data_IF_963090077671
#
_entry.id   IF_963090077671
#
_cell.length_a   1.000
_cell.length_b   1.000
_cell.length_c   1.000
_cell.angle_alpha   90.00
_cell.angle_beta   90.00
_cell.angle_gamma   90.00
#
_symmetry.space_group_name_H-M   'P 1'
#
loop_
_entity.id
_entity.type
_entity.pdbx_description
1 polymer ?
#
# COMPACT_ATOMS: atom_id res chain seq x y z
N UNK A 1 7.62 -4.91 -13.88
CA UNK A 1 6.41 -5.35 -13.13
C UNK A 1 6.13 -6.69 -13.74
N UNK A 2 6.00 -7.88 -13.33
CA UNK A 2 5.82 -9.13 -13.77
C UNK A 2 4.39 -9.50 -14.06
N UNK A 3 4.11 -9.83 -15.40
CA UNK A 3 2.67 -9.78 -15.67
C UNK A 3 2.55 -11.41 -16.41
N UNK A 4 1.46 -12.02 -15.72
CA UNK A 4 1.39 -13.64 -15.56
C UNK A 4 0.41 -13.99 -16.79
N UNK A 5 0.38 -14.55 -17.54
CA UNK A 5 -0.90 -15.18 -18.75
C UNK A 5 -1.88 -13.90 -19.23
N UNK A 6 -1.46 -12.37 -19.19
CA UNK A 6 -2.80 -11.39 -19.28
C UNK A 6 -3.69 -11.54 -18.34
N UNK A 7 -3.20 -12.21 -16.80
CA UNK A 7 -4.57 -12.23 -15.82
C UNK A 7 -3.73 -11.48 -15.05
N UNK A 8 -2.89 -11.46 -14.04
CA UNK A 8 -2.34 -11.14 -13.00
C UNK A 8 -1.10 -10.63 -13.36
N UNK A 9 -0.37 -9.72 -12.14
CA UNK A 9 0.93 -9.21 -11.92
C UNK A 9 1.39 -8.97 -10.81
N UNK A 10 3.02 -8.60 -10.82
CA UNK A 10 3.57 -8.65 -9.49
C UNK A 10 4.20 -7.25 -9.76
N UNK A 11 4.19 -6.36 -8.85
CA UNK A 11 5.10 -5.47 -8.27
C UNK A 11 5.65 -4.76 -7.62
N UNK A 12 6.81 -4.32 -7.11
CA UNK A 12 7.49 -3.82 -6.09
C UNK A 12 7.66 -2.47 -5.99
N UNK A 13 7.86 -2.00 -4.89
CA UNK A 13 8.07 -0.55 -4.63
C UNK A 13 8.48 -0.09 -3.25
N UNK A 14 8.87 1.07 -3.17
CA UNK A 14 9.53 1.74 -2.00
C UNK A 14 8.80 3.29 -1.59
N UNK A 15 8.90 3.83 -0.59
CA UNK A 15 8.59 5.23 -0.66
C UNK A 15 9.20 5.47 0.93
N UNK A 16 9.55 6.98 1.26
CA UNK A 16 9.44 7.07 2.59
C UNK A 16 8.73 8.59 3.21
N UNK A 17 8.93 8.72 4.27
CA UNK A 17 8.28 9.62 5.17
C UNK A 17 8.78 10.07 6.12
N UNK A 18 8.72 12.02 6.55
CA UNK A 18 9.10 12.31 7.79
C UNK A 18 7.71 13.76 8.38
N UNK A 19 7.00 13.31 7.80
CA UNK A 19 5.59 14.09 8.18
C UNK A 19 4.37 13.33 8.47
N UNK A 20 3.61 13.42 9.17
CA UNK A 20 1.92 12.94 9.20
C UNK A 20 0.92 13.39 8.31
N UNK A 21 1.76 13.75 7.36
CA UNK A 21 0.69 13.97 6.33
C UNK A 21 0.40 12.90 5.21
N UNK A 22 -0.78 12.74 4.97
CA UNK A 22 -1.37 11.60 3.44
C UNK A 22 -0.65 11.80 2.30
N UNK A 23 0.13 10.45 2.27
CA UNK A 23 0.45 10.37 0.82
C UNK A 23 0.39 9.43 0.07
N UNK A 24 0.63 8.82 -1.47
CA UNK A 24 0.75 7.84 -2.03
C UNK A 24 1.35 7.44 -2.51
N UNK A 25 1.46 6.06 -1.57
CA UNK A 25 2.44 5.02 -1.81
C UNK A 25 2.75 4.26 -2.93
N UNK A 26 1.59 3.90 -3.41
CA UNK A 26 1.69 3.25 -4.70
C UNK A 26 0.30 3.49 -5.24
N UNK A 27 0.15 3.33 -6.65
CA UNK A 27 -0.82 3.47 -7.60
C UNK A 27 -0.81 2.27 -9.15
N UNK A 28 -1.87 2.19 -9.59
CA UNK A 28 -2.02 1.37 -10.23
C UNK A 28 -3.36 2.09 -11.86
N UNK A 29 -3.38 1.45 -12.89
CA UNK A 29 -4.41 1.95 -13.51
C UNK A 29 -5.65 1.31 -12.98
N UNK A 30 -7.14 1.77 -12.88
CA UNK A 30 -8.25 1.09 -12.44
C UNK A 30 -8.78 0.39 -13.96
N UNK A 31 -7.53 0.91 -15.03
CA UNK A 31 -8.70 0.27 -16.17
C UNK A 31 -8.25 -1.51 -16.51
N UNK A 32 -7.18 -1.40 -15.43
CA UNK A 32 -6.40 -2.64 -15.98
C UNK A 32 -6.18 -3.87 -14.64
N UNK A 33 -6.20 -3.48 -13.65
CA UNK A 33 -5.98 -4.19 -12.78
C UNK A 33 -7.34 -3.96 -11.72
N UNK A 34 -8.02 -4.91 -11.25
CA UNK A 34 -9.77 -4.70 -10.31
C UNK A 34 -8.78 -5.16 -9.24
N UNK A 35 -8.00 -6.36 -8.69
CA UNK A 35 -7.85 -6.47 -7.43
C UNK A 35 -6.47 -6.81 -7.01
N UNK A 36 -6.03 -5.66 -5.93
CA UNK A 36 -4.60 -6.19 -5.08
C UNK A 36 -4.45 -6.43 -4.13
N UNK A 37 -3.63 -7.35 -3.66
CA UNK A 37 -3.22 -7.60 -2.47
C UNK A 37 -1.57 -7.26 -2.21
N UNK A 38 -0.94 -6.36 -1.18
CA UNK A 38 -0.22 -5.86 -0.86
C UNK A 38 0.42 -6.24 0.18
N UNK A 39 1.67 -6.58 0.78
CA UNK A 39 3.05 -6.89 1.71
C UNK A 39 3.30 -5.83 1.62
N UNK A 40 3.11 -5.04 3.47
CA UNK A 40 3.74 -3.70 3.38
C UNK A 40 4.69 -3.75 4.50
N UNK A 41 6.21 -3.48 4.97
CA UNK A 41 6.98 -3.43 5.17
C UNK A 41 7.31 -2.09 5.67
N UNK A 42 7.29 -1.33 6.99
CA UNK A 42 7.55 0.10 7.64
C UNK A 42 8.47 0.12 8.70
N UNK A 43 9.38 0.23 8.08
CA UNK A 43 10.66 1.21 9.41
C UNK A 43 10.35 2.24 9.84
N UNK A 44 10.44 2.47 10.90
CA UNK A 44 10.71 3.70 12.05
C UNK A 44 12.27 3.80 12.05
N UNK A 45 12.57 4.60 11.14
CA UNK A 45 14.33 4.62 11.19
C UNK A 45 14.85 5.67 12.28
N UNK A 46 13.96 6.40 12.78
CA UNK A 46 14.38 7.64 13.68
C UNK A 46 14.55 6.54 15.17
N UNK A 47 13.22 5.48 15.19
CA UNK A 47 13.37 5.07 16.92
C UNK A 47 13.35 3.38 16.69
N UNK A 48 14.40 3.08 15.43
CA UNK A 48 14.03 1.83 14.96
C UNK A 48 12.81 0.88 15.78
N UNK A 49 12.03 1.12 14.85
CA UNK A 49 10.33 0.22 15.54
C UNK A 49 10.16 -0.25 14.12
N UNK A 50 9.37 -1.31 13.68
CA UNK A 50 8.53 -1.83 12.55
C UNK A 50 7.62 -2.64 12.70
N UNK A 51 6.88 -2.44 11.57
CA UNK A 51 5.24 -2.57 11.13
C UNK A 51 5.29 -3.56 9.67
N UNK A 52 4.65 -4.67 9.98
CA UNK A 52 3.99 -4.91 8.30
C UNK A 52 2.75 -5.33 8.72
N UNK A 53 2.59 -5.57 7.26
CA UNK A 53 0.57 -5.74 7.37
C UNK A 53 0.80 -5.69 5.78
N UNK A 54 -0.68 -6.39 5.89
CA UNK A 54 -0.68 -7.03 4.52
C UNK A 54 -2.68 -6.28 4.02
N UNK A 55 -2.73 -6.24 3.18
CA UNK A 55 -3.83 -5.31 2.75
C UNK A 55 -4.65 -6.02 1.02
N UNK A 56 -5.39 -6.32 1.61
CA UNK A 56 -6.70 -7.17 0.05
C UNK A 56 -7.68 -5.89 -0.02
N UNK A 57 -7.30 -5.59 -1.44
CA UNK A 57 -8.42 -4.21 -2.04
C UNK A 57 -9.13 -4.95 -3.40
N UNK A 58 -9.95 -4.27 -3.54
CA UNK A 58 -10.62 -4.41 -4.96
C UNK A 58 -11.33 -3.28 -5.23
N UNK A 59 -11.99 -2.69 -6.54
CA UNK A 59 -11.92 -1.61 -7.18
C UNK A 59 -13.67 -2.21 -7.73
N UNK A 60 -14.81 -1.28 -7.88
CA UNK A 60 -15.80 -1.43 -8.82
C UNK A 60 -16.04 -0.32 -10.58
N UNK A 61 -14.67 0.22 -10.02
CA UNK A 61 -14.59 1.14 -11.25
C UNK A 61 -14.57 2.66 -10.49
N UNK A 62 -15.12 2.94 -9.70
CA UNK A 62 -15.53 4.27 -8.66
C UNK A 62 -14.85 4.10 -7.12
N UNK A 63 -15.60 3.32 -6.62
CA UNK A 63 -15.27 3.13 -5.33
C UNK A 63 -14.34 2.28 -4.96
N UNK A 64 -12.86 1.76 -3.82
CA UNK A 64 -11.90 0.96 -3.79
C UNK A 64 -12.74 0.28 -1.92
N UNK A 65 -12.47 -0.74 -1.98
CA UNK A 65 -13.13 -1.53 -0.84
C UNK A 65 -11.92 -2.19 -0.66
N UNK A 66 -11.47 -2.00 1.04
CA UNK A 66 -10.22 -2.96 1.11
C UNK A 66 -10.34 -3.54 2.46
N UNK A 67 -9.57 -4.38 2.77
CA UNK A 67 -9.70 -4.89 3.92
C UNK A 67 -8.11 -4.90 4.28
N UNK A 68 -7.78 -5.10 5.77
CA UNK A 68 -6.40 -4.57 6.57
C UNK A 68 -6.35 -6.12 7.51
N UNK A 69 -5.29 -6.26 7.10
CA UNK A 69 -5.00 -7.73 8.17
C UNK A 69 -3.84 -8.18 8.62
N UNK A 70 -3.44 -9.46 9.10
CA UNK A 70 -2.08 -9.60 9.62
C UNK A 70 -1.34 -8.50 9.71
N UNK A 71 -1.42 -7.44 10.58
CA UNK A 71 -0.60 -6.33 11.01
C UNK A 71 0.26 -6.70 12.34
N UNK A 72 1.30 -6.36 12.53
CA UNK A 72 2.36 -6.97 13.70
C UNK A 72 3.25 -5.54 13.50
N UNK A 73 3.35 -5.57 14.77
CA UNK A 73 4.29 -4.03 15.29
C UNK A 73 5.01 -4.77 16.61
N UNK A 74 6.19 -4.13 16.74
CA UNK A 74 7.33 -3.95 18.03
C UNK A 74 7.13 -2.93 18.98
N UNK A 75 6.15 -2.00 18.60
CA UNK A 75 6.27 -1.13 19.48
C UNK A 75 5.01 0.17 18.78
N UNK A 76 3.97 -0.61 18.62
CA UNK A 76 3.33 0.55 18.14
C UNK A 76 2.92 0.26 16.52
N UNK A 77 1.51 0.53 15.88
CA UNK A 77 1.36 1.13 14.81
C UNK A 77 2.40 1.86 13.93
N UNK A 78 3.07 1.94 13.25
CA UNK A 78 3.87 3.05 12.59
C UNK A 78 3.14 4.37 11.28
N UNK A 79 2.20 3.49 11.00
CA UNK A 79 1.35 3.96 9.94
C UNK A 79 0.10 3.95 9.67
N UNK A 80 -1.21 4.16 9.24
CA UNK A 80 -2.52 3.78 8.83
C UNK A 80 -2.56 3.95 7.06
N UNK A 81 -3.40 2.79 6.97
CA UNK A 81 -3.58 2.51 5.40
C UNK A 81 -5.11 2.55 4.57
N UNK A 82 -4.96 3.38 3.79
CA UNK A 82 -6.54 3.64 2.82
C UNK A 82 -6.19 3.36 1.79
N UNK A 83 -7.19 3.56 0.53
CA UNK A 83 -7.12 3.50 -0.97
C UNK A 83 -8.31 4.51 -1.00
N UNK A 84 -8.01 4.98 -2.47
CA UNK A 84 -9.11 5.32 -3.27
C UNK A 84 -9.02 5.15 -4.57
N UNK A 85 -9.68 5.80 -5.77
CA UNK A 85 -9.76 5.99 -7.13
C UNK A 85 -9.45 7.48 -7.09
N UNK A 86 -8.36 7.94 -8.08
CA UNK A 86 -8.52 9.07 -8.18
C UNK A 86 -7.99 9.52 -9.78
N UNK A 87 -8.51 10.21 -10.63
CA UNK A 87 -8.33 10.50 -11.97
C UNK A 87 -7.78 8.83 -12.76
N UNK A 88 -8.51 8.12 -12.60
CA UNK A 88 -8.70 6.71 -12.98
C UNK A 88 -7.23 5.75 -12.54
N UNK A 89 -7.04 5.86 -11.25
CA UNK A 89 -5.46 4.97 -10.61
C UNK A 89 -6.02 5.09 -8.88
N UNK A 90 -6.29 3.99 -8.88
CA UNK A 90 -5.89 3.05 -7.69
C UNK A 90 -4.84 3.60 -6.97
N UNK A 91 -5.33 4.36 -5.97
CA UNK A 91 -3.84 4.88 -4.46
C UNK A 91 -3.85 3.90 -3.15
N UNK A 92 -2.70 3.47 -3.18
CA UNK A 92 -2.66 2.63 -1.83
C UNK A 92 -1.76 4.49 -1.01
N UNK A 93 -2.86 4.45 0.15
CA UNK A 93 -2.80 6.19 1.00
C UNK A 93 -2.05 5.80 2.13
N UNK A 94 -1.37 6.31 2.73
CA UNK A 94 -0.53 5.58 3.61
C UNK A 94 -0.69 7.27 4.53
N UNK A 95 -1.45 7.29 6.06
CA UNK A 95 -0.84 8.42 7.15
C UNK A 95 0.37 8.19 8.32
N UNK A 96 1.39 8.08 7.85
CA UNK A 96 2.54 8.21 8.86
C UNK A 96 1.70 8.24 10.24
N UNK A 97 2.22 7.69 11.42
CA UNK A 97 1.75 7.96 13.20
C UNK A 97 2.24 9.26 13.16
N UNK A 98 3.86 9.65 13.14
CA UNK A 98 4.73 10.44 13.22
C UNK A 98 5.12 11.52 12.05
N UNK A 99 5.88 12.12 12.72
CA UNK A 99 7.32 13.35 11.92
C UNK A 99 8.18 12.28 11.54
N UNK A 100 8.58 11.07 12.26
CA UNK A 100 9.72 10.56 12.42
C UNK A 100 9.86 9.97 10.59
N UNK A 101 11.42 10.00 10.60
CA UNK A 101 11.80 9.10 9.09
C UNK A 101 11.45 7.87 9.16
N UNK A 102 10.65 7.46 8.18
CA UNK A 102 10.07 5.90 8.22
C UNK A 102 10.66 5.54 6.77
N UNK A 103 10.60 3.99 6.50
CA UNK A 103 10.81 3.50 4.82
C UNK A 103 9.61 2.78 4.87
N UNK A 104 9.80 2.45 3.63
CA UNK A 104 8.62 1.62 3.34
C UNK A 104 8.68 0.64 1.99
N UNK A 105 8.50 -0.33 2.13
CA UNK A 105 8.68 -0.95 1.15
C UNK A 105 7.60 -2.26 1.06
N UNK A 106 7.39 -2.87 0.07
CA UNK A 106 6.01 -3.44 -0.66
C UNK A 106 6.41 -4.02 -1.54
N UNK A 107 5.66 -5.03 -2.01
CA UNK A 107 5.37 -6.03 -3.10
C UNK A 107 3.93 -5.95 -3.60
N UNK A 108 3.25 -5.70 -4.65
CA UNK A 108 1.92 -6.04 -4.73
C UNK A 108 1.68 -7.53 -5.46
N UNK A 109 0.42 -8.04 -5.61
CA UNK A 109 0.04 -8.82 -6.67
C UNK A 109 -1.44 -8.41 -6.92
N UNK A 110 -1.28 -8.27 -8.44
CA UNK A 110 -2.71 -7.45 -8.98
C UNK A 110 -3.69 -8.52 -9.75
N UNK A 111 -4.97 -8.64 -10.05
CA UNK A 111 -5.67 -9.27 -10.95
C UNK A 111 -5.90 -8.63 -11.61
N UNK A 112 -6.18 -8.75 -13.40
CA UNK A 112 -6.60 -8.03 -14.49
C UNK A 112 -8.38 -8.17 -14.17
N UNK A 113 -9.14 -6.71 -15.00
CA UNK A 113 -10.49 -6.20 -15.04
C UNK A 113 -10.84 -7.63 -15.77
#
# INVERSE_FOLDING_TARGET
MLHLDEVAGMNVGTGTSSATTEFTLDSFASATFRTAKYLVQVKNSTDSDFHCIEILLFHDGSTVYLTQYASIFDNGAQAAFDADINSGNVRLLVTPASGDTMAYKFMRQTIEV
#
